data_IF_894157066999
#
_entry.id   IF_894157066999
#
_cell.length_a   1.000
_cell.length_b   1.000
_cell.length_c   1.000
_cell.angle_alpha   90.00
_cell.angle_beta   90.00
_cell.angle_gamma   90.00
#
_symmetry.space_group_name_H-M   'P 1'
#
loop_
_entity.id
_entity.type
_entity.pdbx_description
1 polymer ?
#
# COMPACT_ATOMS: atom_id res chain seq x y z
N UNK A 1 38.71 18.44 -0.55
CA UNK A 1 38.75 17.77 -2.00
C UNK A 1 38.05 15.91 -1.85
N UNK A 2 36.90 16.01 -1.92
CA UNK A 2 36.60 14.88 -1.37
C UNK A 2 36.85 13.76 -2.72
N UNK A 3 37.71 12.93 -2.42
CA UNK A 3 37.63 12.09 -3.54
C UNK A 3 37.00 10.82 -3.30
N UNK A 4 35.80 11.24 -4.04
CA UNK A 4 34.80 9.95 -4.04
C UNK A 4 35.77 8.59 -4.92
N UNK A 5 35.72 7.28 -3.82
CA UNK A 5 36.40 6.51 -3.75
C UNK A 5 35.18 5.18 -4.80
N UNK A 6 35.68 5.37 -6.13
CA UNK A 6 34.75 4.12 -6.92
C UNK A 6 35.39 3.14 -6.79
N UNK A 7 34.34 2.33 -5.83
CA UNK A 7 34.48 0.88 -5.51
C UNK A 7 34.08 0.32 -7.07
N UNK A 8 34.62 -0.66 -7.60
CA UNK A 8 34.66 -2.10 -8.56
C UNK A 8 34.68 -3.14 -7.43
N UNK A 9 33.53 -3.40 -6.93
CA UNK A 9 33.71 -4.01 -5.67
C UNK A 9 33.39 -5.83 -6.67
N UNK A 10 34.47 -6.56 -7.05
CA UNK A 10 34.56 -7.78 -7.28
C UNK A 10 35.00 -8.56 -5.93
N UNK A 11 34.77 -10.10 -5.85
CA UNK A 11 35.34 -11.00 -4.93
C UNK A 11 37.07 -11.14 -5.20
N UNK A 12 37.46 -11.34 -3.81
CA UNK A 12 38.76 -11.12 -3.52
C UNK A 12 39.02 -10.03 -3.32
N UNK A 13 38.48 -8.42 -3.82
CA UNK A 13 39.36 -7.00 -4.17
C UNK A 13 39.50 -6.84 -2.43
N UNK A 14 40.87 -5.88 -2.56
CA UNK A 14 41.15 -5.78 -1.07
C UNK A 14 41.34 -4.25 -1.67
N UNK A 15 40.84 -2.49 -0.88
CA UNK A 15 41.03 -1.66 -1.11
C UNK A 15 41.50 -1.07 0.17
N UNK A 16 42.56 -0.76 0.01
CA UNK A 16 43.68 0.54 1.39
C UNK A 16 43.02 1.97 1.00
N UNK A 17 42.75 2.62 2.22
CA UNK A 17 42.79 4.34 2.00
C UNK A 17 43.28 4.40 3.55
N UNK A 18 43.98 6.10 3.82
CA UNK A 18 44.43 6.67 4.72
C UNK A 18 43.29 7.97 4.77
N UNK A 19 43.06 7.71 6.18
CA UNK A 19 42.30 9.19 6.49
C UNK A 19 42.69 9.04 8.05
N UNK A 20 42.93 10.94 8.38
CA UNK A 20 43.34 11.20 9.41
C UNK A 20 44.44 10.54 10.34
N UNK A 21 45.50 9.85 9.73
CA UNK A 21 46.36 9.42 10.53
C UNK A 21 46.19 7.69 10.74
N UNK A 22 44.87 7.14 10.16
CA UNK A 22 44.63 6.23 10.29
C UNK A 22 44.16 5.17 9.05
N UNK A 23 45.14 3.90 9.11
CA UNK A 23 45.03 3.27 8.31
C UNK A 23 42.97 2.34 7.85
N UNK A 24 42.72 2.32 6.86
CA UNK A 24 41.53 1.66 6.31
C UNK A 24 41.58 0.99 5.54
N UNK A 25 41.40 -0.38 5.59
CA UNK A 25 41.22 -1.58 4.77
C UNK A 25 40.14 -2.44 4.57
N UNK A 26 39.47 -2.27 3.45
CA UNK A 26 38.16 -2.92 2.74
C UNK A 26 38.77 -4.23 1.89
N UNK A 27 38.26 -5.37 2.16
CA UNK A 27 38.31 -6.81 2.00
C UNK A 27 36.69 -7.14 1.61
N UNK A 28 36.33 -7.34 -0.09
CA UNK A 28 35.49 -8.01 -0.21
C UNK A 28 35.06 -9.51 -0.65
N UNK A 29 34.50 -9.97 -0.03
CA UNK A 29 34.45 -11.42 -0.15
C UNK A 29 32.71 -11.64 -0.46
N UNK A 30 33.15 -13.09 -1.66
CA UNK A 30 31.46 -13.26 -2.27
C UNK A 30 30.86 -14.10 -0.46
N UNK A 31 29.71 -13.73 0.12
CA UNK A 31 29.06 -14.53 0.82
C UNK A 31 28.56 -15.65 -0.18
N UNK A 32 29.11 -16.90 0.41
CA UNK A 32 28.58 -18.63 -0.31
C UNK A 32 27.09 -19.08 0.12
N UNK A 33 26.89 -17.78 1.38
CA UNK A 33 25.54 -18.65 2.11
C UNK A 33 24.69 -17.07 2.24
N UNK A 34 24.46 -16.08 1.50
CA UNK A 34 24.20 -15.04 2.09
C UNK A 34 22.70 -15.19 2.96
N UNK A 35 22.66 -14.62 3.60
CA UNK A 35 21.25 -14.57 4.40
C UNK A 35 20.17 -13.38 3.21
N UNK A 36 18.83 -14.18 3.02
CA UNK A 36 17.47 -13.06 2.57
C UNK A 36 17.06 -12.00 3.70
N UNK A 37 17.41 -10.53 3.74
CA UNK A 37 17.12 -9.80 4.54
C UNK A 37 15.48 -9.88 4.99
N UNK A 38 14.67 -10.05 3.75
CA UNK A 38 13.54 -10.03 3.86
C UNK A 38 12.94 -10.82 4.80
N UNK A 39 13.77 -12.39 4.29
CA UNK A 39 12.84 -13.83 4.80
C UNK A 39 13.68 -13.99 6.49
N UNK A 40 14.90 -13.79 6.49
CA UNK A 40 15.73 -14.14 7.52
C UNK A 40 16.49 -13.21 8.78
N UNK A 41 15.43 -12.22 8.20
CA UNK A 41 15.80 -10.64 9.36
C UNK A 41 14.38 -10.15 9.88
N UNK A 42 14.15 -10.30 10.79
CA UNK A 42 13.11 -8.86 11.64
C UNK A 42 12.83 -8.07 10.66
N UNK A 43 11.47 -7.59 9.97
CA UNK A 43 11.65 -6.47 9.43
C UNK A 43 10.47 -5.68 10.21
N UNK A 44 10.40 -4.26 10.10
CA UNK A 44 9.33 -3.44 10.79
C UNK A 44 8.36 -3.02 9.75
N UNK A 45 9.12 -3.32 8.15
CA UNK A 45 7.91 -3.65 7.26
C UNK A 45 7.57 -4.10 6.01
N UNK A 46 6.18 -4.26 6.06
CA UNK A 46 5.60 -5.72 4.80
C UNK A 46 5.94 -5.25 3.40
N UNK A 47 6.35 -5.87 2.50
CA UNK A 47 6.62 -5.59 1.04
C UNK A 47 5.41 -6.17 0.49
N UNK A 48 4.04 -5.82 0.20
CA UNK A 48 3.19 -6.21 -0.62
C UNK A 48 3.28 -5.78 -1.88
N UNK A 49 3.67 -6.89 -2.92
CA UNK A 49 3.34 -6.59 -4.31
C UNK A 49 2.62 -7.74 -4.97
N UNK A 50 1.87 -7.26 -5.96
CA UNK A 50 1.26 -8.12 -7.23
C UNK A 50 1.88 -7.93 -8.31
N UNK A 51 2.22 -9.44 -8.97
CA UNK A 51 2.52 -9.13 -10.46
C UNK A 51 2.69 -10.50 -10.93
N UNK A 52 2.27 -10.66 -12.17
CA UNK A 52 1.33 -11.43 -13.31
C UNK A 52 2.76 -12.42 -12.87
N UNK A 53 3.69 -12.49 -13.27
CA UNK A 53 5.34 -12.92 -13.30
C UNK A 53 6.11 -13.69 -12.46
N UNK A 54 6.08 -12.52 -11.80
CA UNK A 54 7.26 -12.40 -10.74
C UNK A 54 6.63 -12.87 -9.07
N UNK A 55 7.01 -13.61 -8.43
CA UNK A 55 6.84 -13.66 -6.95
C UNK A 55 7.79 -12.33 -6.15
N UNK A 56 7.34 -11.40 -6.13
CA UNK A 56 7.86 -10.02 -5.90
C UNK A 56 7.55 -9.84 -4.34
N UNK A 57 7.97 -9.22 -2.97
CA UNK A 57 7.62 -8.72 -1.76
C UNK A 57 8.00 -10.61 -1.07
N UNK A 58 7.28 -9.79 0.32
CA UNK A 58 7.09 -10.69 1.40
C UNK A 58 5.55 -11.49 1.33
N UNK A 59 5.59 -12.75 1.20
CA UNK A 59 4.28 -13.71 1.19
C UNK A 59 3.09 -12.99 2.33
N UNK A 60 1.94 -12.88 1.07
CA UNK A 60 1.11 -11.89 1.48
C UNK A 60 -0.15 -13.03 1.16
N UNK A 61 -1.40 -13.21 1.86
CA UNK A 61 -2.24 -14.18 2.04
C UNK A 61 -3.46 -13.35 0.61
N UNK A 62 -3.73 -12.03 0.44
CA UNK A 62 -4.72 -11.32 -0.20
C UNK A 62 -3.84 -11.52 -1.36
N UNK A 63 -5.12 -12.34 -2.60
CA UNK A 63 -4.56 -12.50 -4.09
C UNK A 63 -4.66 -11.03 -4.91
N UNK A 64 -5.66 -10.22 -4.74
CA UNK A 64 -5.55 -8.54 -4.88
C UNK A 64 -5.03 -7.88 -4.26
N UNK A 65 -4.97 -6.39 -4.54
CA UNK A 65 -4.74 -5.38 -3.61
C UNK A 65 -5.68 -4.13 -2.83
N UNK A 66 -6.88 -5.14 -3.52
CA UNK A 66 -8.34 -4.41 -2.91
C UNK A 66 -8.39 -5.22 -1.60
N UNK A 67 -8.41 -6.27 -1.50
CA UNK A 67 -8.57 -6.93 -0.50
C UNK A 67 -7.28 -6.98 0.46
N UNK A 68 -6.50 -6.89 0.27
CA UNK A 68 -4.91 -6.41 1.20
C UNK A 68 -5.13 -5.28 1.78
N UNK A 69 -5.81 -3.95 1.28
CA UNK A 69 -6.08 -3.21 1.94
C UNK A 69 -7.14 -2.56 2.81
N UNK A 70 -8.05 -3.50 2.22
CA UNK A 70 -9.46 -3.90 3.07
C UNK A 70 -9.26 -4.45 4.24
N UNK A 71 -8.80 -5.54 4.31
CA UNK A 71 -8.01 -6.56 5.46
C UNK A 71 -7.36 -5.50 6.34
N UNK A 72 -6.48 -4.18 5.86
CA UNK A 72 -5.66 -3.47 6.62
C UNK A 72 -6.43 -2.70 7.22
N UNK A 73 -7.98 -2.09 6.83
CA UNK A 73 -8.82 -0.99 7.02
C UNK A 73 -9.38 -2.04 8.27
N UNK A 74 -9.56 -3.13 8.42
CA UNK A 74 -10.39 -4.18 8.92
C UNK A 74 -9.90 -4.21 10.53
N UNK A 75 -8.51 -4.68 10.31
CA UNK A 75 -7.71 -4.77 11.42
C UNK A 75 -6.94 -3.86 12.29
N UNK A 76 -6.84 -2.47 11.45
CA UNK A 76 -6.47 -1.27 12.25
C UNK A 76 -7.66 -0.35 12.66
N UNK A 77 -8.30 -0.16 11.68
CA UNK A 77 -9.17 1.00 11.92
C UNK A 77 -10.40 0.91 12.77
N UNK A 78 -10.60 1.31 13.73
CA UNK A 78 -12.04 0.97 14.64
C UNK A 78 -13.36 1.18 13.61
N UNK A 79 -14.75 0.37 13.79
CA UNK A 79 -15.39 0.36 12.94
C UNK A 79 -16.47 1.92 13.10
N UNK A 80 -16.38 2.73 13.87
CA UNK A 80 -17.01 3.62 14.13
C UNK A 80 -16.15 4.84 13.55
N UNK A 81 -14.99 4.59 13.53
CA UNK A 81 -14.48 5.51 12.30
C UNK A 81 -14.61 5.24 10.74
N UNK A 82 -14.81 4.27 10.57
CA UNK A 82 -15.45 3.66 8.83
C UNK A 82 -16.71 4.06 8.78
N UNK A 83 -17.65 4.31 9.89
CA UNK A 83 -18.83 4.48 9.68
C UNK A 83 -19.03 6.22 9.62
N UNK A 84 -18.12 6.95 10.45
CA UNK A 84 -17.97 8.41 10.44
C UNK A 84 -17.54 9.24 9.41
N UNK A 85 -16.23 8.33 8.73
CA UNK A 85 -15.85 9.09 7.72
C UNK A 85 -16.62 8.67 6.44
N UNK A 86 -17.51 7.80 6.18
CA UNK A 86 -18.94 7.63 5.32
C UNK A 86 -20.19 9.19 5.54
N UNK A 87 -20.34 8.66 6.75
CA UNK A 87 -21.49 9.87 6.77
C UNK A 87 -21.07 11.34 6.76
N UNK A 88 -19.34 11.85 7.41
CA UNK A 88 -18.82 12.99 6.90
C UNK A 88 -18.55 13.13 5.34
N UNK A 89 -18.70 12.31 4.51
CA UNK A 89 -18.64 12.27 2.80
C UNK A 89 -16.97 12.35 2.96
N UNK A 90 -16.09 11.95 3.66
CA UNK A 90 -14.69 11.70 3.45
C UNK A 90 -13.94 10.54 2.67
N UNK A 91 -15.22 9.83 2.72
CA UNK A 91 -14.44 8.40 1.52
C UNK A 91 -15.28 9.05 0.05
N UNK A 92 -14.83 9.61 -0.64
CA UNK A 92 -14.58 10.22 -2.45
C UNK A 92 -15.59 8.98 -2.57
N UNK A 93 -17.11 9.43 -3.10
CA UNK A 93 -17.89 8.25 -3.75
C UNK A 93 -18.87 7.73 -3.12
N UNK A 94 -18.77 7.63 -1.64
CA UNK A 94 -19.38 6.71 -0.94
C UNK A 94 -19.98 7.84 0.47
N UNK A 95 -21.34 8.00 0.79
CA UNK A 95 -22.60 8.76 1.55
C UNK A 95 -23.75 7.91 1.96
N UNK A 96 -23.13 7.61 2.90
CA UNK A 96 -24.68 7.05 3.58
C UNK A 96 -25.50 8.34 3.78
N UNK A 97 -26.52 8.07 3.29
CA UNK A 97 -27.86 9.01 3.15
C UNK A 97 -28.79 8.48 4.31
N UNK A 98 -29.13 9.72 5.33
CA UNK A 98 -30.01 9.17 6.58
C UNK A 98 -31.17 9.37 5.85
N UNK A 99 -32.23 8.40 6.25
CA UNK A 99 -33.51 8.24 5.88
C UNK A 99 -34.31 9.37 6.81
N UNK A 100 -34.78 10.42 6.19
CA UNK A 100 -35.56 11.72 6.67
C UNK A 100 -36.73 11.56 7.37
N UNK A 101 -37.22 9.99 7.02
CA UNK A 101 -38.96 9.99 7.97
C UNK A 101 -38.72 9.14 9.04
N UNK A 102 -37.38 8.85 9.92
CA UNK A 102 -37.36 8.30 11.54
C UNK A 102 -36.49 8.54 12.10
N UNK A 103 -35.42 9.92 11.84
CA UNK A 103 -34.87 10.37 12.85
C UNK A 103 -33.86 9.80 14.03
N UNK A 104 -34.36 8.49 13.86
CA UNK A 104 -33.24 7.91 15.43
C UNK A 104 -31.98 6.98 14.91
N UNK A 105 -31.74 6.83 15.46
CA UNK A 105 -30.14 6.19 15.24
C UNK A 105 -30.16 4.97 14.72
N UNK A 106 -31.14 4.15 15.58
CA UNK A 106 -31.02 2.76 15.41
C UNK A 106 -32.21 2.40 14.20
N UNK A 107 -33.31 3.44 13.73
CA UNK A 107 -33.96 2.93 12.81
C UNK A 107 -33.27 3.00 11.28
N UNK A 108 -31.73 3.88 11.19
CA UNK A 108 -30.94 4.58 10.64
C UNK A 108 -30.49 3.25 9.63
N UNK A 109 -29.92 2.30 10.24
CA UNK A 109 -29.71 0.96 9.49
C UNK A 109 -30.13 -0.12 8.52
N UNK A 110 -31.87 0.11 9.46
CA UNK A 110 -32.47 -0.69 8.41
C UNK A 110 -32.77 -0.42 6.85
N UNK A 111 -32.25 0.85 6.60
CA UNK A 111 -32.19 1.32 5.10
C UNK A 111 -30.40 1.91 4.82
N UNK A 112 -29.64 1.70 4.21
CA UNK A 112 -28.76 2.14 4.28
C UNK A 112 -28.65 2.65 2.88
N UNK A 113 -29.13 3.70 1.78
CA UNK A 113 -29.07 4.22 0.49
C UNK A 113 -27.37 4.51 0.30
N UNK A 114 -26.72 3.83 -0.56
CA UNK A 114 -25.25 4.25 -1.33
C UNK A 114 -25.38 5.05 -2.59
N UNK A 115 -24.58 5.92 -2.43
CA UNK A 115 -24.76 6.85 -3.60
C UNK A 115 -23.00 6.93 -3.95
N UNK A 116 -22.58 5.95 -4.92
CA UNK A 116 -21.96 5.97 -5.65
C UNK A 116 -21.79 7.25 -6.99
N UNK A 117 -21.12 8.53 -6.30
CA UNK A 117 -20.83 9.43 -7.36
C UNK A 117 -19.79 9.45 -8.62
N UNK A 118 -19.37 9.07 -9.50
CA UNK A 118 -18.62 8.84 -10.18
C UNK A 118 -18.41 9.95 -11.06
N UNK A 119 -17.23 10.50 -11.21
CA UNK A 119 -16.79 11.60 -11.50
C UNK A 119 -17.61 12.17 -12.97
N UNK A 120 -18.30 12.96 -13.33
CA UNK A 120 -18.58 14.01 -14.78
C UNK A 120 -20.26 14.11 -14.27
N UNK A 121 -20.76 13.54 -13.25
CA UNK A 121 -22.42 14.02 -13.06
C UNK A 121 -23.26 12.98 -13.10
N UNK A 122 -23.12 11.56 -13.76
CA UNK A 122 -24.15 10.79 -13.70
C UNK A 122 -24.13 10.02 -12.65
N UNK A 123 -25.79 10.58 -12.11
CA UNK A 123 -25.49 9.87 -10.28
C UNK A 123 -25.50 8.14 -10.54
N UNK A 124 -24.41 7.65 -10.25
CA UNK A 124 -24.27 6.35 -10.27
C UNK A 124 -25.41 5.39 -9.25
N UNK A 125 -25.54 4.39 -10.01
CA UNK A 125 -27.29 3.50 -9.59
C UNK A 125 -26.86 3.26 -7.87
N UNK A 126 -27.95 3.88 -7.00
CA UNK A 126 -28.03 3.67 -5.76
C UNK A 126 -28.20 2.03 -5.75
N UNK A 127 -27.00 1.66 -5.01
CA UNK A 127 -27.69 0.47 -3.96
C UNK A 127 -28.42 0.53 -2.74
N UNK A 128 -29.55 0.18 -2.95
CA UNK A 128 -30.18 -0.08 -1.64
C UNK A 128 -29.68 -1.19 -1.04
N UNK A 129 -29.05 -1.31 0.19
CA UNK A 129 -29.23 -2.30 1.33
C UNK A 129 -30.57 -2.53 1.80
N UNK A 130 -31.28 -2.72 1.90
CA UNK A 130 -32.73 -3.26 2.93
C UNK A 130 -31.98 -4.15 4.25
N UNK A 131 -32.40 -3.98 4.74
CA UNK A 131 -32.36 -4.91 6.21
C UNK A 131 -30.96 -5.21 6.62
N UNK A 132 -29.84 -4.60 6.30
CA UNK A 132 -28.05 -4.46 6.83
C UNK A 132 -28.33 -4.27 8.45
N UNK A 133 -27.87 -5.53 9.02
CA UNK A 133 -27.46 -4.98 10.60
C UNK A 133 -26.97 -3.89 10.80
N UNK A 134 -26.54 -3.32 11.79
CA UNK A 134 -25.87 -2.06 12.28
C UNK A 134 -24.45 -2.44 12.42
N UNK A 135 -23.79 -4.03 12.73
CA UNK A 135 -22.59 -4.41 13.42
C UNK A 135 -22.52 -4.89 11.50
N UNK A 136 -23.17 -5.56 10.31
CA UNK A 136 -22.85 -5.10 9.09
C UNK A 136 -21.88 -4.10 8.62
N UNK A 137 -22.82 -2.69 8.82
CA UNK A 137 -22.84 -1.91 7.72
C UNK A 137 -21.17 -1.43 7.44
N UNK A 138 -20.59 -1.61 8.14
CA UNK A 138 -18.94 -1.23 8.06
C UNK A 138 -18.22 -2.18 7.08
N UNK A 139 -18.34 -3.78 7.70
CA UNK A 139 -17.93 -4.89 6.57
C UNK A 139 -18.21 -4.58 5.06
N UNK A 140 -20.09 -4.24 5.13
CA UNK A 140 -20.42 -4.00 3.72
C UNK A 140 -19.87 -2.56 2.89
N UNK A 141 -19.19 -1.63 3.53
CA UNK A 141 -18.79 -0.56 3.38
C UNK A 141 -17.48 -1.10 2.62
N UNK A 142 -16.77 -1.53 3.32
CA UNK A 142 -15.85 -2.07 3.21
C UNK A 142 -15.29 -2.65 1.66
N UNK A 143 -15.98 -3.45 1.50
CA UNK A 143 -15.84 -4.54 0.33
C UNK A 143 -16.27 -3.62 -0.92
N UNK A 144 -16.92 -2.20 -0.92
CA UNK A 144 -16.92 -1.69 -1.74
C UNK A 144 -16.07 -0.29 -1.91
N UNK A 145 -14.93 -0.63 -0.86
CA UNK A 145 -13.76 0.59 -0.68
C UNK A 145 -12.72 0.60 -2.07
N UNK A 146 -12.52 1.41 -2.52
CA UNK A 146 -11.44 1.58 -3.41
C UNK A 146 -10.01 1.60 -2.59
N UNK A 147 -8.80 1.22 -3.37
CA UNK A 147 -7.82 0.98 -2.29
C UNK A 147 -7.45 2.84 -1.69
N UNK A 148 -7.78 3.79 -3.01
CA UNK A 148 -7.47 5.23 -2.41
C UNK A 148 -8.41 5.49 -1.16
N UNK A 149 -9.65 5.02 -0.76
CA UNK A 149 -10.72 4.90 0.04
C UNK A 149 -9.91 4.65 1.54
N UNK A 150 -9.65 3.36 1.15
CA UNK A 150 -8.57 2.43 2.35
C UNK A 150 -7.38 3.10 2.54
N UNK A 151 -6.76 4.01 1.84
CA UNK A 151 -5.21 4.80 2.20
C UNK A 151 -5.85 5.76 3.38
N UNK A 152 -7.16 6.38 2.22
CA UNK A 152 -7.30 7.53 3.32
C UNK A 152 -7.82 6.98 4.61
N UNK A 153 -8.15 6.00 4.65
CA UNK A 153 -8.54 5.32 6.46
C UNK A 153 -7.39 5.35 7.08
N UNK A 154 -6.46 4.81 6.23
CA UNK A 154 -4.94 4.12 7.42
C UNK A 154 -4.21 5.13 7.45
N UNK A 155 -4.39 6.39 6.99
CA UNK A 155 -3.34 7.63 7.30
C UNK A 155 -2.77 7.69 8.54
N UNK A 156 -4.03 7.70 10.12
CA UNK A 156 -3.74 7.71 10.99
C UNK A 156 -3.11 6.43 11.55
N UNK A 157 -2.23 5.04 11.14
CA UNK A 157 -2.35 3.79 11.35
C UNK A 157 -1.26 3.50 10.91
N UNK A 158 -0.87 3.76 9.41
CA UNK A 158 0.21 3.30 8.67
C UNK A 158 1.18 4.27 8.00
N UNK A 159 2.00 4.55 7.21
CA UNK A 159 3.23 4.95 6.26
C UNK A 159 3.07 3.74 5.16
N UNK A 160 2.87 4.60 4.13
CA UNK A 160 3.67 3.51 2.88
C UNK A 160 4.29 4.22 1.75
N UNK A 161 5.09 3.46 1.02
CA UNK A 161 5.86 3.89 -0.03
C UNK A 161 4.89 3.39 -1.44
N UNK A 162 4.96 3.60 -2.33
CA UNK A 162 4.45 2.58 -3.50
C UNK A 162 5.90 2.29 -4.10
N UNK A 163 5.73 0.67 -4.67
CA UNK A 163 7.01 0.01 -5.29
C UNK A 163 6.89 0.33 -6.98
N UNK A 164 7.82 0.27 -7.63
CA UNK A 164 7.56 0.39 -9.14
C UNK A 164 8.65 -0.35 -9.85
N UNK A 165 8.11 -1.20 -10.36
CA UNK A 165 8.70 -1.97 -11.34
C UNK A 165 8.99 -1.58 -12.70
N UNK A 166 10.41 -1.94 -13.37
CA UNK A 166 10.61 -1.67 -14.72
C UNK A 166 11.07 -2.68 -14.99
N UNK A 167 10.51 -3.14 -16.43
CA UNK A 167 10.48 -4.97 -17.02
C UNK A 167 11.02 -4.72 -18.14
N UNK A 168 12.46 -4.53 -18.46
CA UNK A 168 13.22 -4.13 -19.84
C UNK A 168 14.49 -5.14 -19.85
N UNK A 169 14.06 -5.96 -20.92
CA UNK A 169 15.63 -6.91 -20.32
C UNK A 169 16.31 -7.55 -19.30
N UNK A 170 15.46 -7.42 -17.96
CA UNK A 170 15.06 -7.78 -16.66
C UNK A 170 14.51 -6.81 -15.72
N UNK A 171 14.47 -7.42 -14.53
CA UNK A 171 13.69 -6.58 -13.72
C UNK A 171 14.66 -5.59 -12.81
N UNK A 172 13.76 -4.94 -12.32
CA UNK A 172 14.39 -3.33 -11.33
C UNK A 172 13.67 -2.97 -10.72
N UNK A 173 13.78 -3.04 -9.63
CA UNK A 173 12.06 -1.96 -8.54
C UNK A 173 13.18 -0.97 -8.00
N UNK A 174 12.15 0.00 -7.70
CA UNK A 174 12.30 1.51 -6.52
C UNK A 174 10.84 1.78 -5.81
N UNK A 175 10.85 2.38 -4.54
CA UNK A 175 10.04 2.19 -4.15
C UNK A 175 9.63 4.25 -3.96
N UNK A 176 9.20 5.07 -3.28
CA UNK A 176 8.45 5.66 -2.92
C UNK A 176 7.90 7.07 -4.67
N UNK A 177 9.01 7.91 -5.03
CA UNK A 177 8.51 9.00 -6.13
C UNK A 177 9.04 8.25 -7.73
N UNK A 178 7.72 8.43 -8.71
CA UNK A 178 8.44 7.63 -9.90
C UNK A 178 9.04 8.34 -10.88
N UNK A 179 10.60 7.92 -10.66
CA UNK A 179 11.12 8.51 -11.43
C UNK A 179 12.25 7.95 -12.10
N UNK A 180 12.93 8.88 -13.38
CA UNK A 180 14.32 8.28 -14.09
C UNK A 180 12.84 7.01 -15.45
N UNK A 181 13.80 5.90 -15.22
CA UNK A 181 13.76 4.47 -16.02
C UNK A 181 11.84 4.25 -15.66
N UNK A 182 11.60 4.62 -14.13
CA UNK A 182 10.29 3.79 -13.75
C UNK A 182 9.10 5.00 -14.02
N UNK A 183 9.68 5.97 -14.69
CA UNK A 183 8.30 6.70 -15.20
C UNK A 183 7.99 6.59 -16.61
N UNK A 184 9.05 5.62 -17.01
CA UNK A 184 8.48 4.72 -18.55
C UNK A 184 6.84 4.43 -18.64
N UNK A 185 6.03 4.51 -19.62
CA UNK A 185 4.58 3.99 -19.42
C UNK A 185 4.82 2.96 -19.76
N UNK A 186 5.52 2.19 -20.90
CA UNK A 186 5.53 0.80 -21.62
C UNK A 186 5.68 -0.40 -20.38
N UNK A 187 7.14 0.18 -20.13
CA UNK A 187 8.13 -1.06 -19.44
C UNK A 187 8.10 -0.94 -17.79
N UNK A 188 7.22 0.30 -17.33
CA UNK A 188 7.16 0.22 -15.63
C UNK A 188 5.93 0.12 -14.78
N UNK A 189 5.40 0.19 -14.14
CA UNK A 189 4.31 0.13 -13.20
C UNK A 189 4.83 -0.20 -11.78
N UNK A 190 3.52 0.41 -10.97
CA UNK A 190 3.14 0.34 -9.67
C UNK A 190 3.11 -1.22 -9.39
N UNK A 191 3.84 -1.66 -8.46
CA UNK A 191 3.53 -3.51 -8.75
C UNK A 191 2.89 -3.49 -6.94
N UNK A 192 3.29 -2.53 -6.29
CA UNK A 192 2.54 -2.73 -4.59
C UNK A 192 3.27 -1.59 -4.06
N UNK A 193 3.35 -2.08 -2.74
CA UNK A 193 3.30 -1.14 -1.58
C UNK A 193 4.52 -1.14 -0.32
N UNK A 194 4.92 -0.71 -0.07
CA UNK A 194 6.14 -0.83 1.26
C UNK A 194 5.41 -0.17 3.14
N UNK A 195 5.07 -0.96 3.15
CA UNK A 195 4.16 -0.39 4.48
C UNK A 195 4.85 -0.67 6.32
N UNK A 196 4.39 0.15 6.76
CA UNK A 196 4.99 0.09 8.49
C UNK A 196 3.71 1.05 9.07
#
# INVERSE_FOLDING_TARGET
MDKKLRLNLYDGETVKWENDGKLFCLHVRMDSTPSDPRRDWDNITTMACWHRRYGLGDEIQDKEPEDFWQRLVWENVPESEILEAAEMGKLNGIRIAKNPENGDLADIYETVQWRTVFGDGDPGESLEYEGVPRDAVAEYLLDDMTIGQCMTLMEPYAEWLPIWLYDHSGITMSCGTRTGQYADRWDSGQVGWIIM
#
